data_IF_359397946092
#
_entry.id   IF_359397946092
#
_cell.length_a   1.000
_cell.length_b   1.000
_cell.length_c   1.000
_cell.angle_alpha   90.00
_cell.angle_beta   90.00
_cell.angle_gamma   90.00
#
_symmetry.space_group_name_H-M   'P 1'
#
loop_
_entity.id
_entity.type
_entity.pdbx_description
1 polymer ?
#
# COMPACT_ATOMS: atom_id res chain seq x y z
N UNK A 1 22.75 -13.82 -14.76
CA UNK A 1 22.03 -12.48 -14.22
C UNK A 1 23.02 -11.94 -13.42
N UNK A 2 23.10 -10.59 -13.52
CA UNK A 2 24.11 -9.94 -12.48
C UNK A 2 23.63 -9.54 -11.46
N UNK A 3 23.84 -10.13 -10.40
CA UNK A 3 23.42 -9.89 -8.99
C UNK A 3 23.70 -8.49 -8.50
N UNK A 4 22.47 -7.33 -8.55
CA UNK A 4 22.57 -5.78 -8.11
C UNK A 4 22.61 -5.74 -6.89
N UNK A 5 23.87 -4.71 -6.24
CA UNK A 5 23.69 -4.58 -5.35
C UNK A 5 22.65 -2.93 -4.87
N UNK A 6 22.07 -3.28 -3.41
CA UNK A 6 21.19 -1.98 -2.79
C UNK A 6 21.34 -0.88 -3.67
N UNK A 7 22.80 -0.67 -3.70
CA UNK A 7 23.24 1.13 -3.93
C UNK A 7 23.05 0.90 -5.16
N UNK A 8 23.26 0.20 -6.16
CA UNK A 8 22.82 -0.13 -7.27
C UNK A 8 21.33 0.50 -8.36
N UNK A 9 20.64 -0.48 -7.05
CA UNK A 9 19.41 -0.51 -7.49
C UNK A 9 18.55 0.88 -7.16
N UNK A 10 19.33 1.39 -6.09
CA UNK A 10 18.54 2.64 -5.87
C UNK A 10 19.46 3.63 -6.26
N UNK A 11 20.22 3.82 -7.33
CA UNK A 11 20.82 5.12 -8.46
C UNK A 11 19.75 4.54 -9.72
N UNK A 12 19.26 3.49 -10.42
CA UNK A 12 18.88 3.21 -11.44
C UNK A 12 17.61 3.93 -11.62
N UNK A 13 17.73 4.05 -12.85
CA UNK A 13 16.63 5.22 -13.63
C UNK A 13 14.91 4.59 -13.96
N UNK A 14 14.64 5.11 -12.84
CA UNK A 14 12.95 4.11 -12.66
C UNK A 14 12.00 4.26 -14.31
N UNK A 15 11.17 3.35 -14.18
CA UNK A 15 10.13 3.83 -15.55
C UNK A 15 9.17 5.41 -15.17
N UNK A 16 9.07 5.87 -16.18
CA UNK A 16 7.91 6.43 -16.26
C UNK A 16 6.90 6.59 -14.89
N UNK A 17 6.17 5.58 -15.48
CA UNK A 17 4.55 5.56 -14.62
C UNK A 17 4.55 4.26 -14.32
N UNK A 18 4.54 4.08 -12.87
CA UNK A 18 4.06 2.70 -12.12
C UNK A 18 2.45 2.69 -12.08
N UNK A 19 1.97 1.45 -12.11
CA UNK A 19 0.58 1.38 -11.43
C UNK A 19 0.41 1.51 -10.55
N UNK A 20 1.35 0.63 -9.45
CA UNK A 20 1.00 0.17 -8.17
C UNK A 20 2.16 0.55 -7.31
N UNK A 21 2.22 1.12 -6.25
CA UNK A 21 3.65 1.40 -5.66
C UNK A 21 3.52 0.83 -4.13
N UNK A 22 4.17 -0.50 -3.53
CA UNK A 22 3.85 -0.58 -2.01
C UNK A 22 4.85 -0.19 -1.56
N UNK A 23 4.64 0.50 -0.10
CA UNK A 23 5.19 0.93 0.48
C UNK A 23 5.44 0.13 2.16
N UNK A 24 5.83 -1.02 1.75
CA UNK A 24 6.00 -2.03 3.03
C UNK A 24 6.81 -1.31 3.97
N UNK A 25 6.16 -1.11 5.18
CA UNK A 25 6.73 -1.02 6.78
C UNK A 25 7.48 -2.07 7.32
N UNK A 26 8.25 -2.00 7.88
CA UNK A 26 9.23 -3.06 8.95
C UNK A 26 9.83 -1.98 9.71
N UNK A 27 9.41 -2.61 11.15
CA UNK A 27 10.10 -2.05 11.83
C UNK A 27 11.42 -3.12 12.58
N UNK A 28 12.55 -2.14 12.96
CA UNK A 28 13.85 -2.42 13.32
C UNK A 28 14.16 -2.09 14.60
N UNK A 29 14.63 -2.71 15.17
CA UNK A 29 15.30 -2.40 16.26
C UNK A 29 17.00 -2.79 16.57
N UNK A 30 17.26 -0.88 16.47
CA UNK A 30 19.21 -1.14 16.61
C UNK A 30 19.91 -0.91 17.76
N UNK A 31 20.44 -1.54 17.97
CA UNK A 31 21.30 -1.48 19.24
C UNK A 31 22.15 -0.83 19.42
N UNK A 32 22.17 0.35 20.37
CA UNK A 32 23.17 1.23 19.95
C UNK A 32 23.97 0.62 22.00
N UNK A 33 25.73 1.11 22.27
CA UNK A 33 26.22 1.31 23.30
C UNK A 33 25.05 1.27 24.34
N UNK A 34 24.41 2.36 24.35
CA UNK A 34 23.34 2.46 25.44
C UNK A 34 21.94 2.67 25.84
N UNK A 35 21.42 2.85 24.03
CA UNK A 35 20.22 2.39 24.10
C UNK A 35 19.37 1.66 23.04
N UNK A 36 18.21 1.39 22.66
CA UNK A 36 17.63 0.66 21.27
C UNK A 36 17.13 1.86 20.83
N UNK A 37 17.46 1.94 19.49
CA UNK A 37 17.10 2.72 18.11
C UNK A 37 15.85 2.09 17.46
N UNK A 38 14.52 2.16 17.71
CA UNK A 38 14.01 2.21 17.18
C UNK A 38 13.76 2.94 15.67
N UNK A 39 13.49 2.27 14.45
CA UNK A 39 13.12 3.01 13.22
C UNK A 39 12.79 1.80 12.36
N UNK A 40 11.89 2.84 11.81
CA UNK A 40 10.65 2.49 10.39
C UNK A 40 11.36 1.72 9.27
N UNK A 41 11.77 0.92 8.57
CA UNK A 41 12.22 0.65 7.11
C UNK A 41 10.95 0.42 6.10
N UNK A 42 10.92 1.36 5.19
CA UNK A 42 10.09 1.33 4.33
C UNK A 42 10.92 1.06 2.65
N UNK A 43 10.03 -0.25 2.43
CA UNK A 43 10.31 -0.96 1.01
C UNK A 43 9.80 -0.26 -0.01
N UNK A 44 10.14 0.37 -1.37
CA UNK A 44 9.33 0.08 -1.92
C UNK A 44 9.15 -0.36 -3.11
N UNK A 45 8.29 -1.33 -3.72
CA UNK A 45 8.39 -1.99 -4.63
C UNK A 45 7.35 -1.40 -5.86
N UNK A 46 7.34 -1.19 -6.80
CA UNK A 46 6.30 -0.90 -8.25
C UNK A 46 6.53 -1.84 -8.96
N UNK A 47 4.71 -1.87 -9.40
CA UNK A 47 4.25 -2.23 -10.67
C UNK A 47 4.32 -1.76 -11.96
N UNK A 48 5.37 -1.69 -12.72
CA UNK A 48 4.93 -1.21 -13.96
C UNK A 48 3.71 -1.38 -14.97
N UNK A 49 4.00 -0.49 -15.96
CA UNK A 49 2.38 -0.83 -17.22
C UNK A 49 2.50 -1.87 -17.65
N UNK A 50 3.65 -2.80 -17.44
CA UNK A 50 3.62 -4.15 -17.86
C UNK A 50 3.45 -5.38 -17.34
N UNK A 51 2.98 -4.51 -15.90
CA UNK A 51 2.97 -6.06 -14.71
C UNK A 51 4.05 -6.55 -14.20
N UNK A 52 5.31 -6.05 -14.32
CA UNK A 52 6.32 -6.53 -13.78
C UNK A 52 6.58 -5.37 -12.57
N UNK A 53 7.02 -6.60 -11.30
CA UNK A 53 7.38 -6.11 -10.06
C UNK A 53 9.37 -5.38 -10.15
N UNK A 54 9.11 -4.11 -9.82
CA UNK A 54 10.33 -3.77 -9.48
C UNK A 54 10.64 -3.23 -8.51
N UNK A 55 11.93 -3.71 -7.95
CA UNK A 55 12.26 -2.74 -6.86
C UNK A 55 12.82 -1.00 -6.59
N UNK A 56 12.21 -0.58 -6.31
CA UNK A 56 12.47 0.94 -6.26
C UNK A 56 13.21 1.48 -5.46
N UNK A 57 13.28 1.06 -3.90
CA UNK A 57 14.27 2.04 -3.36
C UNK A 57 14.05 1.59 -1.89
N UNK A 58 15.01 1.65 -0.52
CA UNK A 58 14.59 1.54 0.66
C UNK A 58 14.89 2.65 0.88
N UNK A 59 13.39 3.29 2.12
CA UNK A 59 13.81 4.51 3.00
C UNK A 59 13.88 4.04 4.72
N UNK A 60 15.11 4.29 5.09
CA UNK A 60 15.02 4.92 6.65
C UNK A 60 14.58 5.79 7.10
N UNK A 61 13.14 5.20 7.65
CA UNK A 61 12.48 6.62 8.47
C UNK A 61 12.58 7.24 10.00
N UNK A 62 13.25 7.66 10.56
CA UNK A 62 13.91 7.85 12.22
C UNK A 62 12.84 8.82 12.38
N UNK A 63 12.45 9.79 11.84
CA UNK A 63 11.38 10.97 12.51
C UNK A 63 10.00 11.05 12.12
N UNK A 64 9.71 10.26 11.48
CA UNK A 64 8.50 10.57 10.37
C UNK A 64 7.92 12.07 9.86
N UNK A 65 8.56 12.80 9.67
CA UNK A 65 8.40 13.65 8.91
C UNK A 65 8.40 14.38 7.49
N UNK A 66 7.37 15.37 7.12
CA UNK A 66 7.33 15.50 5.69
C UNK A 66 8.22 15.86 4.84
N UNK A 67 9.11 16.57 5.50
CA UNK A 67 10.58 17.00 4.45
C UNK A 67 11.18 15.78 4.14
N UNK A 68 11.56 14.64 4.90
CA UNK A 68 11.66 13.49 4.63
C UNK A 68 11.18 12.75 3.39
N UNK A 69 9.94 12.99 3.29
CA UNK A 69 9.49 11.96 2.11
C UNK A 69 9.35 13.07 1.37
N UNK A 70 9.12 14.24 1.53
CA UNK A 70 9.01 15.13 0.10
C UNK A 70 10.77 15.12 -0.89
N UNK A 71 11.99 14.77 -0.33
CA UNK A 71 13.28 14.79 -0.38
C UNK A 71 13.14 12.98 -0.77
N UNK A 72 12.38 12.56 -0.33
CA UNK A 72 12.33 10.88 -0.52
C UNK A 72 11.33 10.74 -2.25
N UNK A 73 10.52 11.29 -2.52
CA UNK A 73 9.90 11.24 -3.53
C UNK A 73 10.38 12.21 -4.44
N UNK A 74 11.19 13.10 -4.61
CA UNK A 74 11.91 14.39 -5.37
C UNK A 74 13.28 13.62 -5.49
N UNK A 75 13.60 12.50 -4.89
CA UNK A 75 14.91 11.59 -5.34
C UNK A 75 14.17 10.89 -6.31
N UNK A 76 13.01 10.53 -6.36
CA UNK A 76 12.46 9.07 -7.49
C UNK A 76 12.14 10.05 -8.75
N UNK A 77 11.43 10.96 -8.58
CA UNK A 77 11.37 11.93 -9.81
C UNK A 77 13.17 12.43 -10.75
N UNK A 78 13.76 12.51 -9.88
CA UNK A 78 15.15 13.07 -10.13
C UNK A 78 15.72 11.60 -11.12
N UNK A 79 15.07 10.57 -11.11
CA UNK A 79 15.43 8.81 -11.49
C UNK A 79 14.88 8.72 -12.47
N UNK A 80 13.51 9.50 -12.72
CA UNK A 80 12.55 9.95 -14.09
C UNK A 80 11.00 9.03 -13.69
N UNK A 81 10.56 9.03 -12.41
CA UNK A 81 9.67 8.50 -12.09
C UNK A 81 8.35 10.19 -11.89
N UNK A 82 7.66 9.88 -13.49
CA UNK A 82 6.47 10.91 -13.03
C UNK A 82 5.46 10.70 -12.47
N UNK A 83 4.38 9.57 -12.49
CA UNK A 83 3.28 9.10 -12.63
C UNK A 83 3.33 7.84 -11.55
N UNK A 84 2.33 7.98 -10.32
CA UNK A 84 2.02 6.89 -9.48
C UNK A 84 0.47 6.19 -9.26
N UNK A 85 0.19 5.40 -9.99
CA UNK A 85 -1.39 5.34 -10.05
C UNK A 85 -2.04 4.95 -8.76
N UNK A 86 -1.65 4.22 -7.71
CA UNK A 86 -1.76 3.54 -6.63
C UNK A 86 -0.55 3.62 -5.68
N UNK A 87 -0.33 4.51 -4.60
CA UNK A 87 0.12 4.13 -3.15
C UNK A 87 -0.29 3.40 -2.52
N UNK A 88 -0.14 1.90 -2.18
CA UNK A 88 -0.35 1.12 -1.11
C UNK A 88 0.85 1.13 0.00
N UNK A 89 0.25 1.80 1.07
CA UNK A 89 0.98 2.55 2.36
C UNK A 89 0.09 2.50 3.64
N UNK A 90 0.78 1.87 4.57
CA UNK A 90 0.24 2.43 6.25
C UNK A 90 -0.70 3.41 6.36
N UNK A 91 -1.09 3.81 7.79
CA UNK A 91 -1.37 4.93 8.14
C UNK A 91 -0.11 6.24 8.02
N UNK A 92 1.03 5.67 7.49
CA UNK A 92 1.75 7.53 7.57
C UNK A 92 1.30 8.20 6.78
N UNK A 93 0.70 9.24 7.82
CA UNK A 93 -0.09 10.46 7.08
C UNK A 93 0.97 11.03 6.86
N UNK A 94 2.34 11.54 7.06
CA UNK A 94 3.20 12.44 6.41
C UNK A 94 3.39 11.71 5.05
N UNK A 95 4.11 10.54 4.61
CA UNK A 95 4.03 10.17 3.50
C UNK A 95 2.86 10.36 2.43
N UNK A 96 1.43 10.27 2.48
CA UNK A 96 0.24 10.08 2.24
C UNK A 96 0.38 11.49 1.60
N UNK A 97 0.48 12.69 2.35
CA UNK A 97 0.54 14.40 2.40
C UNK A 97 1.04 14.66 1.21
N UNK A 98 2.89 13.95 1.33
CA UNK A 98 3.86 14.68 0.29
C UNK A 98 3.58 13.65 -0.68
N UNK A 99 2.98 12.51 -0.94
CA UNK A 99 3.02 11.88 -1.90
C UNK A 99 1.79 12.58 -2.72
N UNK A 100 0.88 13.12 -2.35
CA UNK A 100 -0.10 13.70 -2.85
C UNK A 100 0.07 15.02 -3.24
N UNK A 101 1.30 15.82 -3.15
CA UNK A 101 1.97 16.89 -3.32
C UNK A 101 3.28 16.41 -4.95
N UNK A 102 3.70 15.49 -4.64
CA UNK A 102 4.76 14.71 -5.48
C UNK A 102 3.82 14.67 -7.24
N UNK A 103 3.07 13.61 -6.45
CA UNK A 103 2.27 13.30 -7.43
C UNK A 103 0.67 13.48 -7.46
N UNK A 104 0.48 14.41 -8.18
CA UNK A 104 -1.19 14.94 -7.99
C UNK A 104 -2.34 13.72 -7.79
N UNK A 105 -1.79 12.90 -8.90
CA UNK A 105 -3.39 12.11 -9.17
C UNK A 105 -2.95 10.59 -8.89
N UNK A 106 -2.18 10.66 -7.56
CA UNK A 106 -1.95 9.22 -6.93
C UNK A 106 -3.37 9.45 -6.19
N UNK A 107 -3.85 7.78 -6.41
CA UNK A 107 -4.78 6.91 -5.07
C UNK A 107 -4.05 6.13 -4.01
N UNK A 108 -4.75 6.48 -3.03
CA UNK A 108 -4.14 5.80 -1.90
C UNK A 108 -5.24 4.33 -1.98
N UNK A 109 -4.68 3.18 -1.43
CA UNK A 109 -5.15 1.63 -1.17
C UNK A 109 -4.41 1.38 0.30
N UNK A 110 -5.38 0.82 1.45
CA UNK A 110 -4.68 0.12 2.09
C UNK A 110 -4.04 -1.34 1.48
N UNK A 111 -3.28 -1.95 1.90
CA UNK A 111 -2.44 -3.33 1.90
C UNK A 111 -3.54 -4.37 2.18
N UNK A 112 -3.47 -5.27 1.45
CA UNK A 112 -4.35 -6.24 2.05
C UNK A 112 -3.60 -7.17 3.23
N UNK A 113 -2.56 -7.15 3.27
CA UNK A 113 -1.51 -7.61 4.21
C UNK A 113 -1.71 -7.15 5.39
N UNK A 114 -1.94 -5.86 5.60
CA UNK A 114 -2.62 -5.15 7.00
C UNK A 114 -3.83 -5.45 7.35
N UNK A 115 -4.54 -5.97 6.61
CA UNK A 115 -5.79 -6.16 6.80
C UNK A 115 -5.94 -7.59 8.11
N UNK A 116 -5.58 -8.43 7.41
CA UNK A 116 -5.60 -9.64 8.86
C UNK A 116 -5.04 -9.16 10.09
N UNK A 117 -3.60 -8.64 10.24
CA UNK A 117 -3.16 -8.24 11.73
C UNK A 117 -4.29 -7.47 12.15
N UNK A 118 -5.12 -6.33 11.15
CA UNK A 118 -5.33 -5.50 12.04
C UNK A 118 -6.83 -6.17 12.69
N UNK A 119 -7.34 -6.79 11.98
CA UNK A 119 -8.32 -7.83 12.34
C UNK A 119 -8.47 -8.60 13.12
N UNK A 120 -7.39 -9.10 13.52
CA UNK A 120 -7.23 -10.34 14.26
C UNK A 120 -7.03 -9.48 15.64
N UNK A 121 -6.38 -8.37 15.80
CA UNK A 121 -6.89 -7.66 16.94
C UNK A 121 -8.36 -7.91 17.66
N UNK A 122 -9.11 -8.04 17.07
CA UNK A 122 -10.78 -7.69 17.05
C UNK A 122 -11.49 -9.39 16.78
N UNK A 123 -10.60 -10.11 16.47
CA UNK A 123 -11.59 -11.44 15.89
C UNK A 123 -10.06 -12.47 16.23
N UNK A 124 -10.70 -13.89 16.08
CA UNK A 124 -9.70 -15.07 15.91
C UNK A 124 -9.01 -15.27 14.47
N UNK A 125 -7.39 -15.15 14.38
CA UNK A 125 -6.76 -15.39 13.38
C UNK A 125 -7.60 -15.88 12.00
N UNK A 126 -8.41 -17.21 12.26
CA UNK A 126 -8.65 -17.65 11.40
C UNK A 126 -10.12 -16.67 10.38
N UNK A 127 -10.73 -15.93 11.23
CA UNK A 127 -11.71 -15.08 10.69
C UNK A 127 -11.70 -14.06 10.35
N UNK A 128 -10.40 -13.40 10.80
CA UNK A 128 -9.68 -12.69 9.82
C UNK A 128 -8.62 -12.91 8.52
N UNK A 129 -8.45 -14.14 8.63
CA UNK A 129 -8.44 -14.76 7.22
C UNK A 129 -9.24 -14.50 6.44
N UNK A 130 -10.53 -15.16 6.41
CA UNK A 130 -11.72 -15.50 5.93
C UNK A 130 -12.15 -13.80 5.49
N UNK A 131 -12.14 -13.12 6.42
CA UNK A 131 -12.68 -11.37 6.43
C UNK A 131 -11.77 -11.25 5.05
N UNK A 132 -10.27 -11.19 5.39
CA UNK A 132 -9.20 -10.83 4.01
C UNK A 132 -9.68 -11.19 2.43
N UNK A 133 -9.91 -12.58 2.98
CA UNK A 133 -10.19 -13.18 1.34
C UNK A 133 -11.68 -12.47 0.95
N UNK A 134 -12.72 -12.28 1.85
CA UNK A 134 -13.64 -11.43 1.28
C UNK A 134 -13.41 -10.17 0.65
N UNK A 135 -12.73 -9.43 1.34
CA UNK A 135 -12.46 -8.55 1.15
C UNK A 135 -11.76 -8.83 -0.22
N UNK A 136 -10.55 -8.85 -0.41
CA UNK A 136 -10.04 -9.63 -1.49
C UNK A 136 -11.04 -9.48 -2.94
N UNK A 137 -12.10 -10.95 -2.97
CA UNK A 137 -13.37 -10.95 -3.67
C UNK A 137 -13.93 -9.73 -4.29
N UNK A 138 -14.23 -8.67 -3.42
CA UNK A 138 -15.21 -7.47 -3.62
C UNK A 138 -14.34 -6.52 -4.42
N UNK A 139 -12.98 -6.49 -4.48
CA UNK A 139 -12.34 -6.04 -5.39
C UNK A 139 -11.62 -6.60 -6.90
N UNK A 140 -11.96 -8.12 -6.68
CA UNK A 140 -12.09 -8.78 -8.04
C UNK A 140 -13.21 -9.09 -8.82
N UNK A 141 -14.69 -8.33 -8.37
CA UNK A 141 -15.90 -8.44 -9.06
C UNK A 141 -15.95 -7.36 -10.07
N UNK A 142 -16.55 -7.60 -11.41
CA UNK A 142 -16.42 -6.87 -12.46
C UNK A 142 -16.82 -5.58 -12.62
N UNK A 143 -18.28 -5.38 -11.83
CA UNK A 143 -19.03 -3.96 -11.65
C UNK A 143 -18.84 -3.58 -10.28
N UNK A 144 -19.30 -2.17 -10.18
CA UNK A 144 -19.39 -1.83 -8.44
C UNK A 144 -20.86 -2.27 -8.02
N UNK A 145 -22.13 -2.43 -8.99
CA UNK A 145 -23.23 -2.89 -8.58
C UNK A 145 -22.59 -4.28 -8.22
N UNK A 146 -22.15 -5.49 -8.66
CA UNK A 146 -21.67 -6.50 -7.93
C UNK A 146 -20.89 -6.81 -6.36
N UNK A 147 -20.23 -5.27 -6.74
CA UNK A 147 -19.12 -5.35 -5.41
C UNK A 147 -20.23 -4.95 -4.30
N UNK A 148 -20.96 -3.83 -4.51
CA UNK A 148 -22.19 -3.37 -3.55
C UNK A 148 -23.04 -4.56 -2.75
N UNK A 149 -23.34 -5.49 -3.85
CA UNK A 149 -24.16 -6.53 -3.27
C UNK A 149 -23.50 -7.46 -2.69
N UNK A 150 -22.37 -7.76 -2.79
CA UNK A 150 -21.54 -8.77 -2.22
C UNK A 150 -21.58 -8.14 -0.55
N UNK A 151 -20.81 -6.95 -1.18
CA UNK A 151 -20.61 -6.04 0.46
C UNK A 151 -21.83 -6.16 1.13
N UNK A 152 -22.81 -5.93 1.05
CA UNK A 152 -24.36 -6.26 1.68
C UNK A 152 -24.02 -7.29 1.98
N UNK A 153 -24.07 -8.57 2.00
CA UNK A 153 -24.26 -9.98 2.46
C UNK A 153 -23.31 -9.87 3.23
N UNK A 154 -22.25 -9.41 2.88
CA UNK A 154 -20.90 -9.39 4.02
C UNK A 154 -21.14 -8.63 5.29
N UNK A 155 -21.98 -7.04 5.20
CA UNK A 155 -22.18 -6.51 6.46
C UNK A 155 -23.41 -6.93 7.23
N UNK A 156 -23.94 -7.85 6.92
CA UNK A 156 -24.96 -8.97 7.62
C UNK A 156 -24.21 -10.24 8.34
N UNK A 157 -23.10 -10.23 8.24
CA UNK A 157 -22.74 -11.32 8.73
C UNK A 157 -21.87 -10.81 9.82
N UNK A 158 -20.92 -9.76 9.50
CA UNK A 158 -20.70 -9.47 10.53
C UNK A 158 -21.07 -8.00 11.43
N UNK A 159 -21.66 -8.22 12.94
CA UNK A 159 -22.22 -7.23 13.46
C UNK A 159 -21.77 -6.33 14.72
N UNK A 160 -20.27 -7.01 14.51
CA UNK A 160 -19.66 -6.30 15.53
C UNK A 160 -19.23 -4.96 14.72
N UNK A 161 -19.38 -3.55 15.72
CA UNK A 161 -19.33 -2.05 15.15
C UNK A 161 -17.66 -1.24 14.79
N UNK A 162 -16.53 -2.50 15.48
CA UNK A 162 -15.65 -2.14 15.17
C UNK A 162 -15.40 -2.67 13.75
N UNK A 163 -15.94 -4.10 13.81
CA UNK A 163 -15.51 -4.67 12.37
C UNK A 163 -16.08 -4.25 10.97
N UNK A 164 -17.02 -3.12 11.22
CA UNK A 164 -18.28 -2.93 10.08
C UNK A 164 -17.53 -1.69 10.07
N UNK A 165 -17.20 -0.73 11.16
CA UNK A 165 -16.28 0.32 11.05
C UNK A 165 -15.10 -0.02 10.02
N UNK A 166 -14.13 -1.35 10.30
CA UNK A 166 -12.93 -1.14 9.57
C UNK A 166 -13.51 -1.61 7.90
N UNK A 167 -14.45 -2.17 7.98
CA UNK A 167 -15.21 -2.45 6.66
C UNK A 167 -15.47 -1.73 6.00
N UNK A 168 -16.32 -0.45 6.81
CA UNK A 168 -16.67 0.79 6.04
C UNK A 168 -15.32 1.61 5.39
N UNK A 169 -13.90 1.76 5.99
CA UNK A 169 -13.07 2.06 5.72
C UNK A 169 -12.70 1.64 4.48
N UNK A 170 -12.41 0.28 4.13
CA UNK A 170 -11.88 -0.62 3.08
C UNK A 170 -12.70 0.05 1.74
N UNK A 171 -13.91 0.46 1.87
CA UNK A 171 -15.30 0.41 1.21
C UNK A 171 -15.48 1.96 0.35
N UNK A 172 -15.02 2.46 1.80
CA UNK A 172 -14.96 4.33 1.26
C UNK A 172 -14.06 4.42 -0.22
N UNK A 173 -13.25 3.30 -0.26
CA UNK A 173 -12.33 3.68 -1.60
C UNK A 173 -12.64 2.94 -2.46
N UNK A 174 -14.21 2.20 -2.64
CA UNK A 174 -14.29 0.87 -3.61
C UNK A 174 -14.90 1.97 -5.14
N UNK A 175 -15.28 3.19 -4.92
CA UNK A 175 -15.82 4.01 -5.94
C UNK A 175 -14.62 4.57 -6.70
N UNK A 176 -13.59 4.71 -5.94
CA UNK A 176 -12.63 5.53 -6.84
C UNK A 176 -12.13 4.10 -7.65
N UNK A 177 -11.75 3.21 -6.92
CA UNK A 177 -11.08 1.48 -7.62
C UNK A 177 -11.84 1.42 -8.68
N UNK A 178 -12.89 1.33 -8.58
CA UNK A 178 -14.05 1.13 -9.91
C UNK A 178 -13.99 1.80 -10.80
N UNK A 179 -13.37 2.89 -11.09
CA UNK A 179 -12.71 3.74 -12.09
C UNK A 179 -11.50 3.34 -13.11
N UNK A 180 -10.90 2.04 -12.36
CA UNK A 180 -10.09 1.39 -13.06
C UNK A 180 -10.47 0.03 -13.84
N UNK A 181 -10.13 -0.73 -14.87
CA UNK A 181 -10.18 -1.86 -15.20
C UNK A 181 -9.77 -3.01 -14.49
N UNK A 182 -10.98 -3.82 -14.42
CA UNK A 182 -10.40 -4.94 -13.39
C UNK A 182 -9.08 -5.73 -13.56
N UNK A 183 -8.38 -5.58 -14.63
CA UNK A 183 -6.83 -5.90 -14.41
C UNK A 183 -6.04 -5.54 -13.79
N UNK A 184 -6.22 -4.13 -13.59
CA UNK A 184 -5.63 -3.05 -13.07
C UNK A 184 -5.94 -3.26 -11.63
N UNK A 185 -7.18 -3.51 -11.28
CA UNK A 185 -7.32 -3.86 -9.71
C UNK A 185 -6.66 -4.48 -9.03
N UNK A 186 -6.70 -6.38 -10.30
CA UNK A 186 -6.33 -7.11 -9.92
C UNK A 186 -4.47 -7.39 -9.76
N UNK A 187 -4.06 -5.95 -9.98
CA UNK A 187 -2.35 -6.05 -9.48
C UNK A 187 -2.57 -5.21 -8.23
N UNK A 188 -3.60 -4.82 -7.44
CA UNK A 188 -3.15 -4.41 -5.89
C UNK A 188 -2.82 -5.59 -5.03
N UNK A 189 -3.29 -6.67 -5.58
CA UNK A 189 -3.56 -8.06 -4.89
C UNK A 189 -2.15 -8.76 -4.74
N UNK A 190 -1.44 -8.68 -6.42
CA UNK A 190 -0.09 -9.58 -6.61
C UNK A 190 0.93 -9.19 -5.50
#
# INVERSE_FOLDING_TARGET
MKELTLTECSKRKLDETYLVVYAIKNEINMKKSDYIEKSDIYTLIGIDTKGYRQFINIYQDRVNNKRFWLDCFESLKARGLQNILFLSVDNNKNMKRTAKIAFPDISFVDSLTDIVPKFSKYTAEKDARKLASKLHSLYTQRTLSECKEELKKFSDIYNNVIQQKLIHKYLNNMDNLYKYSQNIRLLLFK
#
